data_IF_928737775377
#
_entry.id   IF_928737775377
#
_cell.length_a   1.000
_cell.length_b   1.000
_cell.length_c   1.000
_cell.angle_alpha   90.00
_cell.angle_beta   90.00
_cell.angle_gamma   90.00
#
_symmetry.space_group_name_H-M   'P 1'
#
loop_
_entity.id
_entity.type
_entity.pdbx_description
1 polymer ?
#
# COMPACT_ATOMS: atom_id res chain seq x y z
N UNK A 1 -6.79 -5.20 -7.92
CA UNK A 1 -6.81 -4.23 -7.28
C UNK A 1 -5.46 -3.61 -7.08
N UNK A 2 -5.33 -2.26 -7.62
CA UNK A 2 -3.58 -1.77 -7.55
C UNK A 2 -4.41 -0.55 -6.36
N UNK A 3 -3.54 -1.24 -5.39
CA UNK A 3 -3.39 0.25 -4.09
C UNK A 3 -1.98 0.92 -4.15
N UNK A 4 -2.42 1.83 -4.79
CA UNK A 4 -0.75 2.48 -5.07
C UNK A 4 -0.96 4.05 -5.36
N UNK A 5 -0.31 4.95 -4.96
CA UNK A 5 -0.24 6.21 -5.65
C UNK A 5 0.48 6.37 -7.51
N UNK A 6 -0.47 5.34 -8.01
CA UNK A 6 -0.47 5.23 -9.09
C UNK A 6 -1.41 6.09 -10.22
N UNK A 7 0.00 6.47 -10.99
CA UNK A 7 -1.04 7.09 -12.56
C UNK A 7 -1.34 5.71 -13.24
N UNK A 8 -2.57 5.18 -13.43
CA UNK A 8 -3.13 4.57 -13.85
C UNK A 8 -2.82 4.51 -15.69
N UNK A 9 -2.42 3.53 -16.35
CA UNK A 9 -1.60 4.51 -17.92
C UNK A 9 -2.73 4.17 -18.83
N UNK A 10 -3.73 3.12 -18.22
CA UNK A 10 -5.38 3.12 -19.24
C UNK A 10 -6.57 3.83 -18.25
N UNK A 11 -7.77 3.39 -17.74
CA UNK A 11 -8.82 3.78 -17.20
C UNK A 11 -8.51 4.13 -15.62
N UNK A 12 -8.48 5.03 -14.96
CA UNK A 12 -9.35 4.82 -14.10
C UNK A 12 -10.39 4.58 -13.50
N UNK A 13 -10.40 3.87 -12.61
CA UNK A 13 -12.15 3.86 -11.82
C UNK A 13 -12.25 4.58 -10.89
N UNK A 14 -11.76 4.59 -9.83
CA UNK A 14 -11.48 5.53 -8.78
C UNK A 14 -10.29 6.17 -8.47
N UNK A 15 -10.06 7.61 -7.62
CA UNK A 15 -9.47 7.90 -7.03
C UNK A 15 -9.66 7.80 -5.52
N UNK A 16 -9.32 8.04 -4.63
CA UNK A 16 -9.24 7.65 -2.64
C UNK A 16 -8.47 7.96 -1.93
N UNK A 17 -8.68 7.35 -0.48
CA UNK A 17 -7.51 7.44 0.29
C UNK A 17 -7.57 6.14 0.96
N UNK A 18 -5.93 5.22 1.33
CA UNK A 18 -5.90 3.96 1.82
C UNK A 18 -6.47 4.41 3.28
N UNK A 19 -6.98 3.18 3.65
CA UNK A 19 -7.73 2.64 4.37
C UNK A 19 -6.82 1.45 5.18
N UNK A 20 -7.26 1.23 6.12
CA UNK A 20 -6.67 0.11 7.55
C UNK A 20 -7.30 0.33 9.01
N UNK A 21 -6.96 -0.88 9.22
CA UNK A 21 -7.16 -0.71 11.01
C UNK A 21 -6.28 -0.10 11.80
N UNK A 22 -6.41 0.78 13.07
CA UNK A 22 -5.37 0.92 13.72
C UNK A 22 -4.01 0.26 13.75
N UNK A 23 -2.99 0.60 13.56
CA UNK A 23 -1.79 0.12 13.40
C UNK A 23 -1.26 -0.91 14.55
N UNK A 24 -1.63 -0.33 15.71
CA UNK A 24 -1.22 -1.10 17.41
C UNK A 24 -2.28 -1.94 17.77
N UNK A 25 -3.77 -1.73 16.72
CA UNK A 25 -5.10 -2.71 17.37
C UNK A 25 -5.19 -4.07 16.26
N UNK A 26 -6.46 -4.89 16.37
CA UNK A 26 -6.69 -5.90 15.83
C UNK A 26 -7.86 -4.92 15.05
N UNK A 27 -8.32 -5.65 13.65
CA UNK A 27 -9.14 -5.50 12.65
C UNK A 27 -8.92 -5.72 11.71
N UNK A 28 -9.63 -5.31 10.73
CA UNK A 28 -9.12 -5.92 9.06
C UNK A 28 -7.65 -5.76 8.67
N UNK A 29 -7.12 -6.76 8.17
CA UNK A 29 -5.58 -6.35 7.75
C UNK A 29 -5.21 -6.01 6.42
N UNK A 30 -5.85 -6.10 5.29
CA UNK A 30 -5.83 -5.56 4.33
C UNK A 30 -5.83 -4.12 4.19
N UNK A 31 -4.88 -3.30 3.29
CA UNK A 31 -5.27 -2.10 2.51
C UNK A 31 -6.53 -2.36 1.70
N UNK A 32 -7.26 -0.77 1.80
CA UNK A 32 -8.20 -1.00 1.04
C UNK A 32 -8.54 0.82 0.62
N UNK A 33 -8.78 0.66 -0.80
CA UNK A 33 -9.11 2.36 -1.23
C UNK A 33 -9.83 2.37 -0.96
N UNK A 34 -10.36 3.34 -0.42
CA UNK A 34 -11.49 4.13 -0.08
C UNK A 34 -12.04 5.57 -1.08
N UNK A 35 -12.87 5.34 -1.68
CA UNK A 35 -13.71 6.33 -2.32
C UNK A 35 -13.54 7.80 -1.57
N UNK A 36 -13.51 8.80 -2.23
CA UNK A 36 -13.71 10.02 -1.86
C UNK A 36 -15.31 10.87 -1.56
N UNK A 37 -16.21 9.63 -2.31
CA UNK A 37 -17.41 9.99 -2.73
C UNK A 37 -18.20 8.83 -1.75
N UNK A 38 -17.79 8.58 -0.40
CA UNK A 38 -18.52 7.33 -0.03
C UNK A 38 -20.16 7.50 0.41
N UNK A 39 -20.53 6.46 0.33
CA UNK A 39 -22.46 5.82 0.51
C UNK A 39 -22.36 5.68 2.26
N UNK A 40 -23.15 5.48 2.74
CA UNK A 40 -23.87 5.78 3.91
C UNK A 40 -25.44 4.95 3.76
N UNK A 41 -25.83 3.70 4.33
CA UNK A 41 -26.58 3.20 4.42
C UNK A 41 -27.80 4.63 5.33
N UNK A 42 -29.44 4.53 4.76
CA UNK A 42 -30.14 5.31 5.03
C UNK A 42 -30.30 5.14 6.78
N UNK A 43 -30.13 4.11 7.07
CA UNK A 43 -30.08 4.22 8.39
C UNK A 43 -28.68 3.87 9.32
N UNK A 44 -27.85 5.33 9.03
CA UNK A 44 -26.58 4.80 9.76
C UNK A 44 -26.63 5.84 11.13
N UNK A 45 -26.02 5.63 11.92
CA UNK A 45 -25.67 6.46 13.22
C UNK A 45 -24.96 6.82 13.34
N UNK A 46 -24.94 8.15 13.71
CA UNK A 46 -23.78 8.93 14.16
C UNK A 46 -22.93 8.35 15.86
N UNK A 47 -21.66 8.64 15.51
CA UNK A 47 -21.03 7.82 17.15
C UNK A 47 -20.16 7.05 16.82
N UNK A 48 -19.50 6.19 17.83
CA UNK A 48 -18.78 4.89 17.93
C UNK A 48 -19.63 3.69 18.36
N UNK A 49 -19.90 2.85 17.53
CA UNK A 49 -20.96 1.58 17.93
C UNK A 49 -20.05 0.32 18.38
N UNK A 50 -19.01 0.38 18.82
CA UNK A 50 -17.75 -0.43 19.11
C UNK A 50 -17.53 -1.54 18.42
N UNK A 51 -17.87 -1.36 16.50
CA UNK A 51 -17.47 -2.20 16.13
C UNK A 51 -16.18 -2.11 15.43
N UNK A 52 -15.52 -2.69 14.23
CA UNK A 52 -14.39 -2.55 13.32
C UNK A 52 -14.10 -1.21 13.24
N UNK A 53 -13.08 -0.94 13.04
CA UNK A 53 -12.72 0.71 12.57
C UNK A 53 -11.73 0.85 11.21
N UNK A 54 -12.22 1.88 10.89
CA UNK A 54 -11.19 2.04 9.59
C UNK A 54 -10.48 3.27 9.85
N UNK A 55 -9.04 3.56 9.84
CA UNK A 55 -8.63 4.61 9.93
C UNK A 55 -7.60 5.01 8.00
N UNK A 56 -7.05 6.38 7.97
CA UNK A 56 -6.42 6.32 6.86
C UNK A 56 -5.17 5.78 7.22
N UNK A 57 -4.59 5.96 6.16
CA UNK A 57 -2.87 5.21 5.96
C UNK A 57 -1.34 6.21 6.05
N UNK A 58 -1.34 6.43 6.62
CA UNK A 58 0.24 7.02 6.16
C UNK A 58 1.73 6.29 5.96
N UNK A 59 2.11 7.22 4.70
CA UNK A 59 3.84 6.95 4.81
C UNK A 59 4.49 6.69 6.25
N UNK A 60 5.48 6.05 6.34
CA UNK A 60 6.36 6.29 7.68
C UNK A 60 7.64 5.40 7.26
N UNK A 61 9.01 6.85 7.27
CA UNK A 61 10.01 6.59 7.15
C UNK A 61 10.59 6.01 8.51
N UNK A 62 11.48 4.81 8.54
CA UNK A 62 12.84 4.42 9.26
C UNK A 62 13.62 5.40 8.59
N UNK A 63 14.56 5.61 10.50
CA UNK A 63 15.78 6.32 10.55
C UNK A 63 16.89 6.30 9.66
N UNK A 64 16.76 5.08 9.28
CA UNK A 64 18.02 3.72 8.03
C UNK A 64 17.22 4.05 7.11
N UNK A 65 16.22 4.74 6.44
CA UNK A 65 15.82 3.98 4.88
C UNK A 65 16.11 5.68 4.49
N UNK A 66 16.20 5.12 3.37
CA UNK A 66 16.06 6.63 2.28
C UNK A 66 14.83 6.55 1.36
N UNK A 67 13.83 5.74 2.14
CA UNK A 67 12.96 5.53 1.32
C UNK A 67 11.12 5.99 2.10
N UNK A 68 10.23 6.99 1.40
CA UNK A 68 9.17 8.14 1.90
C UNK A 68 9.86 9.03 3.01
N UNK A 69 11.11 9.68 3.05
CA UNK A 69 11.40 10.33 3.34
C UNK A 69 11.34 12.09 3.43
N UNK A 70 10.97 12.17 2.25
CA UNK A 70 10.65 13.73 1.73
C UNK A 70 8.61 13.55 2.17
N UNK A 71 7.94 12.31 2.51
CA UNK A 71 6.72 11.84 2.64
C UNK A 71 5.91 11.10 4.00
N UNK A 72 7.38 11.31 4.71
CA UNK A 72 6.90 10.76 5.77
C UNK A 72 5.43 11.42 7.01
N UNK A 73 5.28 10.86 7.40
CA UNK A 73 3.73 11.12 8.26
C UNK A 73 2.90 11.84 7.14
N UNK A 74 2.62 11.93 6.03
CA UNK A 74 1.94 11.74 5.23
C UNK A 74 0.64 11.06 4.48
N UNK A 75 -0.16 11.33 4.40
CA UNK A 75 -1.53 10.28 4.09
C UNK A 75 -1.18 9.62 2.56
N UNK A 76 -1.39 8.13 2.55
CA UNK A 76 -1.05 7.52 1.20
C UNK A 76 -2.49 7.60 0.35
N UNK A 77 -2.32 8.40 -0.90
CA UNK A 77 -3.61 8.35 -1.34
C UNK A 77 -3.64 6.81 -2.08
N UNK A 78 -4.55 6.78 -3.11
CA UNK A 78 -5.21 5.08 -4.09
C UNK A 78 -5.77 5.37 -5.13
N UNK A 79 -5.47 4.72 -6.01
CA UNK A 79 -6.69 4.51 -7.23
C UNK A 79 -6.63 3.07 -7.36
N UNK A 80 -8.10 2.89 -7.75
CA UNK A 80 -8.60 1.68 -8.11
C UNK A 80 -8.45 1.77 -9.92
N UNK A 81 -8.24 1.00 -10.37
CA UNK A 81 -7.56 1.05 -11.97
C UNK A 81 -8.31 -0.12 -12.67
N UNK A 82 -9.00 -0.08 -13.96
CA UNK A 82 -9.71 -1.05 -14.66
C UNK A 82 -8.28 -0.98 -15.93
N UNK A 83 -8.02 -2.31 -16.34
CA UNK A 83 -7.21 -2.42 -17.07
C UNK A 83 -7.81 -3.26 -18.23
N UNK A 84 -7.84 -2.66 -19.73
CA UNK A 84 -8.51 -3.36 -20.60
C UNK A 84 -8.16 -3.94 -21.32
N UNK A 85 -9.03 -5.21 -21.48
CA UNK A 85 -8.83 -6.76 -22.68
C UNK A 85 -7.64 -7.66 -21.51
N UNK A 86 -7.60 -7.46 -20.26
CA UNK A 86 -6.50 -8.10 -19.58
C UNK A 86 -7.13 -8.17 -18.07
N UNK A 87 -7.90 -9.64 -18.29
CA UNK A 87 -7.97 -10.23 -16.60
C UNK A 87 -7.90 -10.58 -15.19
N UNK A 88 -6.11 -10.33 -15.58
CA UNK A 88 -5.50 -11.70 -14.38
C UNK A 88 -4.34 -9.75 -14.10
N UNK A 89 -4.45 -10.04 -12.97
CA UNK A 89 -3.40 -9.23 -12.14
C UNK A 89 -2.75 -9.76 -11.32
N UNK A 90 -1.53 -9.44 -11.03
CA UNK A 90 -0.58 -10.47 -10.68
C UNK A 90 0.90 -9.31 -9.82
N UNK A 91 1.01 -9.66 -8.52
CA UNK A 91 2.04 -8.55 -7.90
C UNK A 91 3.17 -9.80 -7.66
N UNK A 92 4.37 -9.35 -8.10
CA UNK A 92 5.28 -10.17 -7.83
C UNK A 92 6.49 -9.49 -7.13
N UNK A 93 6.72 -10.08 -5.63
CA UNK A 93 7.54 -9.20 -4.85
C UNK A 93 9.43 -9.78 -5.06
N UNK A 94 10.10 -8.69 -5.17
CA UNK A 94 11.71 -8.92 -5.09
C UNK A 94 11.99 -9.10 -6.64
N UNK A 95 10.70 -8.16 -7.52
CA UNK A 95 11.24 -8.38 -9.28
C UNK A 95 11.26 -7.05 -9.60
N UNK A 96 11.78 -6.65 -10.70
CA UNK A 96 11.39 -5.33 -10.96
C UNK A 96 11.07 -5.33 -12.62
N UNK A 97 10.33 -6.89 -13.57
CA UNK A 97 10.14 -7.23 -14.25
C UNK A 97 9.23 -7.87 -14.52
N UNK A 98 8.37 -7.69 -15.12
CA UNK A 98 7.19 -8.93 -15.22
C UNK A 98 7.60 -9.88 -16.26
N UNK A 99 7.22 -11.26 -16.08
CA UNK A 99 7.04 -12.63 -16.87
C UNK A 99 6.99 -12.27 -18.10
N UNK A 100 7.56 -13.04 -19.45
CA UNK A 100 7.55 -13.18 -20.65
C UNK A 100 5.71 -13.22 -21.41
N UNK A 101 5.01 -12.20 -21.73
CA UNK A 101 3.35 -11.94 -21.80
C UNK A 101 2.83 -11.35 -20.90
N UNK A 102 3.24 -10.53 -20.27
CA UNK A 102 2.55 -9.92 -18.83
C UNK A 102 3.40 -8.88 -19.16
N UNK A 103 2.06 -7.78 -19.26
CA UNK A 103 2.56 -6.27 -19.15
C UNK A 103 2.98 -5.83 -17.86
N UNK A 104 3.84 -4.87 -17.70
CA UNK A 104 4.03 -3.96 -16.92
C UNK A 104 2.97 -2.63 -16.68
N UNK A 105 2.52 -2.47 -15.11
CA UNK A 105 1.68 -1.92 -14.61
C UNK A 105 2.32 -1.06 -14.34
N UNK A 106 2.96 -1.16 -12.83
CA UNK A 106 4.20 -0.12 -12.36
C UNK A 106 5.14 -1.30 -11.52
N UNK A 107 5.87 -0.58 -10.76
CA UNK A 107 7.17 -1.01 -10.22
C UNK A 107 7.62 -0.57 -9.45
N UNK A 108 7.95 -0.56 -7.60
CA UNK A 108 7.81 -0.02 -6.69
C UNK A 108 8.84 -0.78 -5.65
N UNK A 109 8.41 -0.57 -4.51
CA UNK A 109 8.85 -1.05 -3.41
C UNK A 109 7.84 -1.79 -2.48
N UNK A 110 8.01 -2.62 -2.16
CA UNK A 110 7.31 -3.81 -1.05
C UNK A 110 6.93 -2.97 0.47
N UNK A 111 5.62 -3.35 0.70
CA UNK A 111 5.86 -2.01 1.99
C UNK A 111 4.41 -2.96 2.74
N UNK A 112 4.45 -2.71 3.87
CA UNK A 112 3.46 -3.15 4.92
C UNK A 112 3.71 -2.49 6.84
N UNK A 113 2.85 -2.66 7.31
CA UNK A 113 3.49 -1.94 8.85
C UNK A 113 4.49 -2.27 9.21
N UNK A 114 5.16 -1.80 10.12
CA UNK A 114 6.99 -1.99 10.74
C UNK A 114 6.46 -3.70 11.77
N UNK A 115 7.35 -4.45 11.43
CA UNK A 115 8.05 -5.16 12.18
C UNK A 115 7.38 -5.63 13.62
N UNK A 116 7.17 -4.42 14.50
CA UNK A 116 6.77 -4.09 16.34
C UNK A 116 5.43 -4.09 16.49
N UNK A 117 4.20 -3.68 14.89
CA UNK A 117 3.11 -3.21 14.79
C UNK A 117 2.23 -4.57 14.77
N UNK A 118 1.02 -4.79 14.70
CA UNK A 118 0.26 -6.13 14.46
C UNK A 118 0.36 -6.08 12.69
N UNK A 119 0.41 -7.05 12.06
CA UNK A 119 0.13 -7.94 10.75
C UNK A 119 -0.57 -6.97 9.91
N UNK A 120 -0.47 -6.87 8.94
CA UNK A 120 -0.53 -6.07 7.53
C UNK A 120 -0.31 -6.94 6.58
N UNK A 121 -1.58 -6.94 5.41
CA UNK A 121 -1.18 -7.19 3.75
C UNK A 121 0.17 -6.60 3.46
N UNK A 122 0.79 -7.72 2.77
CA UNK A 122 1.76 -6.95 1.57
C UNK A 122 1.62 -6.08 0.70
N UNK A 123 1.72 -4.71 -0.14
CA UNK A 123 1.67 -3.87 -1.07
C UNK A 123 2.60 -3.53 -1.85
N UNK A 124 2.93 -3.59 -2.65
CA UNK A 124 3.46 -3.14 -3.98
C UNK A 124 2.92 -1.21 -3.99
N UNK A 125 3.76 -0.43 -2.93
CA UNK A 125 3.87 1.21 -3.52
C UNK A 125 5.09 1.27 -4.71
N UNK A 126 4.36 2.81 -5.42
CA UNK A 126 5.05 2.88 -6.82
C UNK A 126 6.20 3.29 -6.41
N UNK A 127 7.73 3.31 -7.02
CA UNK A 127 8.92 3.64 -7.01
C UNK A 127 8.99 5.26 -6.78
N UNK A 128 7.61 6.09 -7.32
CA UNK A 128 7.42 7.18 -7.20
C UNK A 128 6.37 7.56 -6.25
N UNK A 129 6.02 7.30 -5.07
CA UNK A 129 4.61 7.84 -4.32
C UNK A 129 4.53 9.40 -4.33
N UNK A 130 3.61 9.32 -4.10
CA UNK A 130 2.85 10.81 -4.07
C UNK A 130 2.46 10.73 -2.82
N UNK A 131 1.96 11.79 -1.58
CA UNK A 131 1.33 11.82 -0.83
C UNK A 131 -0.11 12.31 -1.28
N UNK A 132 -1.01 12.76 -0.34
CA UNK A 132 -2.36 13.27 -0.52
C UNK A 132 -2.22 14.21 -0.36
N UNK A 133 -3.22 15.21 -1.15
CA UNK A 133 -3.05 16.99 -0.85
C UNK A 133 -3.86 17.76 0.41
N UNK A 134 -3.96 16.76 1.39
CA UNK A 134 -4.98 17.12 2.30
C UNK A 134 -4.23 16.47 4.01
N UNK A 135 -3.15 15.79 3.76
CA UNK A 135 -2.96 15.01 5.14
C UNK A 135 -1.64 14.97 5.32
N UNK A 136 -1.31 16.12 6.48
CA UNK A 136 0.54 16.70 6.58
C UNK A 136 0.48 16.45 8.09
N UNK A 137 -0.25 15.34 9.00
CA UNK A 137 -0.60 15.13 10.05
C UNK A 137 -0.61 14.60 11.01
N UNK A 138 0.91 13.74 11.53
CA UNK A 138 0.94 12.61 12.05
C UNK A 138 -0.22 12.10 13.02
N UNK A 139 -1.30 11.58 12.02
CA UNK A 139 -2.40 10.88 13.07
C UNK A 139 -2.18 9.56 13.35
N UNK A 140 -1.19 8.83 12.77
CA UNK A 140 -0.79 7.53 13.26
C UNK A 140 -1.91 7.10 13.11
N UNK A 141 -3.05 6.04 12.09
CA UNK A 141 -4.07 5.45 11.46
C UNK A 141 -3.51 4.03 11.13
N UNK A 142 -3.64 3.60 10.00
CA UNK A 142 -2.83 3.03 9.57
C UNK A 142 -0.91 3.30 9.18
N UNK A 143 -0.22 2.13 8.54
CA UNK A 143 1.04 2.45 8.61
C UNK A 143 2.16 1.94 7.20
N UNK A 144 2.48 2.38 6.48
CA UNK A 144 3.26 1.88 5.52
C UNK A 144 4.67 2.36 5.71
N UNK A 145 5.49 1.14 5.89
CA UNK A 145 7.14 1.00 5.46
C UNK A 145 7.29 0.36 4.56
N UNK A 146 8.92 0.45 4.28
CA UNK A 146 9.63 -0.49 3.31
C UNK A 146 10.03 -1.64 3.93
N UNK A 147 9.63 -2.99 3.62
CA UNK A 147 10.32 -4.33 3.75
C UNK A 147 11.49 -4.31 3.28
N UNK A 148 12.12 -5.10 4.17
CA UNK A 148 13.88 -5.30 4.18
C UNK A 148 13.46 -6.82 4.35
N UNK A 149 14.57 -8.05 3.44
CA UNK A 149 15.30 -8.71 3.45
C UNK A 149 16.35 -9.12 4.58
N UNK A 150 15.28 -10.49 5.52
CA UNK A 150 16.23 -10.58 6.44
C UNK A 150 16.86 -12.25 6.36
N UNK A 151 17.68 -12.33 6.50
CA UNK A 151 18.65 -13.61 6.23
C UNK A 151 18.26 -14.77 6.94
N UNK A 152 18.16 -16.26 6.97
CA UNK A 152 17.94 -16.83 7.89
C UNK A 152 17.21 -18.49 7.35
N UNK A 153 15.62 -17.91 7.52
CA UNK A 153 14.74 -19.21 6.13
C UNK A 153 14.62 -18.59 4.82
N UNK A 154 14.80 -17.33 4.89
CA UNK A 154 15.15 -16.49 3.67
C UNK A 154 16.68 -17.28 3.43
N UNK A 155 16.53 -17.21 1.97
CA UNK A 155 18.59 -17.83 2.19
C UNK A 155 19.07 -16.52 0.98
N UNK A 156 20.23 -16.74 2.00
CA UNK A 156 21.50 -15.98 1.57
C UNK A 156 22.50 -16.31 1.26
N UNK A 157 23.16 -15.75 -0.05
CA UNK A 157 22.28 -15.34 -1.50
C UNK A 157 21.21 -16.40 -1.94
N UNK A 158 20.09 -15.84 -2.53
CA UNK A 158 20.39 -14.68 -3.22
C UNK A 158 19.89 -13.28 -2.70
N UNK A 159 19.25 -13.80 -1.86
CA UNK A 159 18.87 -12.38 -0.98
C UNK A 159 20.14 -11.55 -0.53
N UNK A 160 20.00 -10.26 0.39
CA UNK A 160 21.01 -10.21 0.66
C UNK A 160 20.24 -8.89 2.39
N UNK A 161 20.50 -9.85 3.34
CA UNK A 161 20.01 -9.01 4.44
C UNK A 161 20.32 -7.67 4.73
N UNK A 162 19.09 -6.77 5.09
CA UNK A 162 19.00 -5.60 5.28
C UNK A 162 18.78 -4.87 3.46
N UNK A 163 18.33 -5.44 2.64
CA UNK A 163 17.85 -4.85 1.13
C UNK A 163 16.73 -4.55 1.45
N UNK A 164 15.99 -3.38 0.62
CA UNK A 164 15.16 -3.07 0.46
C UNK A 164 14.74 -4.26 -0.34
N UNK A 165 12.60 -4.66 -0.23
CA UNK A 165 12.34 -5.67 -1.54
C UNK A 165 11.48 -4.55 -2.44
N UNK A 166 12.13 -5.02 -3.76
CA UNK A 166 11.29 -4.27 -4.95
C UNK A 166 9.88 -4.71 -5.18
N UNK A 167 9.07 -4.35 -6.01
CA UNK A 167 7.85 -5.50 -6.46
C UNK A 167 7.64 -4.51 -7.78
N UNK A 168 6.97 -5.60 -8.27
CA UNK A 168 6.31 -5.64 -9.68
C UNK A 168 4.82 -5.36 -9.71
N UNK A 169 3.91 -5.08 -10.54
CA UNK A 169 2.28 -4.99 -10.92
C UNK A 169 2.22 -5.82 -12.69
N UNK A 170 1.80 -6.37 -12.40
CA UNK A 170 1.77 -7.15 -13.78
C UNK A 170 0.24 -7.53 -14.02
N UNK A 171 -0.16 -7.63 -15.50
CA UNK A 171 -1.48 -8.28 -16.00
C UNK A 171 -1.14 -8.52 -17.54
N UNK A 172 -2.43 -9.44 -17.57
CA UNK A 172 -2.48 -10.50 -18.90
C UNK A 172 -3.69 -10.65 -18.85
#
# INVERSE_FOLDING_TARGET
MCLCSCVCNDFRFFLGVMGKSFYNQGGGVNYLCLPLDPEFPDNAQAGNQNGAYVYGVEYQSQSSTRFFVDINDQDAPCAVCEVQGRSAVLMIPAKQTCPTGWTLEYKGLLATQHYTQKGAEYVCVSSNPEPSHSGYTNDNGGILTVVEAQCGSLPCPPYVGGYELTCVVCTK
#
